data_IF_334998715287
#
_entry.id   IF_334998715287
#
_cell.length_a   1.000
_cell.length_b   1.000
_cell.length_c   1.000
_cell.angle_alpha   90.00
_cell.angle_beta   90.00
_cell.angle_gamma   90.00
#
_symmetry.space_group_name_H-M   'P 1'
#
loop_
_entity.id
_entity.type
_entity.pdbx_description
1 polymer ?
#
# COMPACT_ATOMS: atom_id res chain seq x y z
N UNK A 1 19.35 7.50 11.46
CA UNK A 1 19.76 5.26 12.67
C UNK A 1 18.84 4.76 11.85
N UNK A 2 17.84 4.75 12.72
CA UNK A 2 16.58 3.92 12.36
C UNK A 2 16.45 3.87 10.85
N UNK A 3 15.90 4.70 10.28
CA UNK A 3 15.79 4.85 8.52
C UNK A 3 17.27 3.74 7.99
N UNK A 4 17.96 4.08 8.26
CA UNK A 4 19.38 3.34 7.79
C UNK A 4 19.10 1.78 7.71
N UNK A 5 18.65 1.16 9.31
CA UNK A 5 18.84 -0.11 9.48
C UNK A 5 17.52 -0.92 9.07
N UNK A 6 16.01 0.52 8.72
CA UNK A 6 15.36 0.10 7.81
C UNK A 6 15.40 -0.59 6.11
N UNK A 7 16.55 0.24 5.96
CA UNK A 7 17.20 -0.15 4.28
C UNK A 7 17.82 -1.29 4.42
N UNK A 8 18.57 -1.39 5.42
CA UNK A 8 19.30 -2.59 5.44
C UNK A 8 18.65 -4.32 6.08
N UNK A 9 17.07 -4.12 6.41
CA UNK A 9 16.60 -4.79 6.93
C UNK A 9 16.42 -5.56 8.54
N UNK A 10 17.35 -4.66 9.10
CA UNK A 10 17.89 -5.09 10.43
C UNK A 10 16.97 -5.36 11.58
N UNK A 11 17.02 -5.89 12.68
CA UNK A 11 16.18 -5.77 13.61
C UNK A 11 16.37 -4.71 14.46
N UNK A 12 17.51 -4.29 14.42
CA UNK A 12 18.25 -2.76 15.10
C UNK A 12 17.29 -1.86 14.94
N UNK A 13 16.39 -1.79 13.91
CA UNK A 13 15.41 -0.61 13.85
C UNK A 13 14.43 -0.32 14.80
N UNK A 14 14.19 -2.13 15.36
CA UNK A 14 13.10 -1.56 16.66
C UNK A 14 13.97 -1.10 17.88
N UNK A 15 15.57 -1.43 17.79
CA UNK A 15 16.02 -0.60 18.96
C UNK A 15 15.93 0.84 18.48
N UNK A 16 16.28 1.11 17.73
CA UNK A 16 16.27 2.58 17.50
C UNK A 16 14.80 3.02 17.59
N UNK A 17 13.91 2.73 17.12
CA UNK A 17 12.63 3.43 17.35
C UNK A 17 11.91 3.17 18.70
N UNK A 18 12.06 2.15 19.56
CA UNK A 18 12.17 1.94 21.08
C UNK A 18 12.54 3.09 21.91
N UNK A 19 14.48 3.55 21.46
CA UNK A 19 14.52 4.21 21.89
C UNK A 19 14.25 6.13 21.37
N UNK A 20 13.90 6.01 20.54
CA UNK A 20 13.14 7.44 19.86
C UNK A 20 12.01 7.76 20.56
N UNK A 21 11.23 6.50 21.07
CA UNK A 21 9.70 6.20 21.53
C UNK A 21 9.98 6.91 22.84
N UNK A 22 10.99 6.66 23.86
CA UNK A 22 11.31 6.91 25.15
C UNK A 22 11.61 7.92 25.18
N UNK A 23 12.21 8.54 24.25
CA UNK A 23 12.42 10.38 24.22
C UNK A 23 11.71 11.15 23.85
N UNK A 24 10.12 10.97 22.94
CA UNK A 24 9.12 11.33 22.85
C UNK A 24 8.10 11.73 24.34
N UNK A 25 8.21 10.27 24.65
CA UNK A 25 7.50 10.15 26.19
C UNK A 25 8.24 10.97 27.26
N UNK A 26 9.61 11.30 27.37
CA UNK A 26 10.24 12.46 28.21
C UNK A 26 10.17 13.54 28.04
N UNK A 27 9.45 13.78 26.66
CA UNK A 27 8.90 15.42 26.39
C UNK A 27 7.07 15.87 26.61
N UNK A 28 7.02 14.41 26.90
CA UNK A 28 5.33 14.74 26.95
C UNK A 28 4.63 14.14 25.64
N UNK A 29 5.17 12.51 25.16
CA UNK A 29 4.48 12.52 24.34
C UNK A 29 4.84 12.48 22.68
N UNK A 30 4.58 11.97 21.63
CA UNK A 30 4.71 12.14 20.05
C UNK A 30 3.71 13.43 19.47
N UNK A 31 2.53 13.60 20.63
CA UNK A 31 1.46 14.39 19.96
C UNK A 31 2.22 16.01 19.58
N UNK A 32 2.62 16.58 20.91
CA UNK A 32 4.12 17.72 21.06
C UNK A 32 4.87 18.05 20.18
N UNK A 33 5.44 17.15 19.70
CA UNK A 33 6.74 17.24 18.19
C UNK A 33 5.25 17.25 17.25
N UNK A 34 4.17 16.42 17.29
CA UNK A 34 3.14 16.91 15.89
C UNK A 34 2.38 17.97 15.66
N UNK A 35 2.46 18.86 17.22
CA UNK A 35 1.67 20.03 16.97
C UNK A 35 2.93 21.50 17.10
N UNK A 36 3.95 21.28 17.45
CA UNK A 36 5.33 22.21 17.72
C UNK A 36 6.22 22.63 16.31
N UNK A 37 7.22 23.39 16.62
CA UNK A 37 8.24 23.27 15.51
C UNK A 37 8.92 21.76 15.48
N UNK A 38 8.62 20.91 16.07
CA UNK A 38 8.88 19.42 15.89
C UNK A 38 8.02 18.50 14.98
N UNK A 39 7.13 19.48 14.49
CA UNK A 39 6.69 18.72 12.99
C UNK A 39 7.46 17.91 12.36
N UNK A 40 8.27 18.41 11.87
CA UNK A 40 8.82 17.15 11.15
C UNK A 40 9.57 16.39 11.84
N UNK A 41 10.24 16.19 12.84
CA UNK A 41 10.65 14.85 13.83
C UNK A 41 9.38 14.24 14.21
N UNK A 42 8.24 14.70 13.81
CA UNK A 42 6.81 13.37 14.78
C UNK A 42 7.20 12.94 13.20
N UNK A 43 7.09 13.31 12.39
CA UNK A 43 6.05 13.08 10.96
C UNK A 43 7.23 12.00 10.38
N UNK A 44 8.43 12.44 10.64
CA UNK A 44 9.64 11.17 10.09
C UNK A 44 9.51 10.38 10.81
N UNK A 45 9.36 10.45 12.17
CA UNK A 45 9.20 9.39 13.30
C UNK A 45 8.08 8.34 12.95
N UNK A 46 7.01 8.98 12.81
CA UNK A 46 5.90 8.51 12.39
C UNK A 46 6.10 7.50 10.98
N UNK A 47 6.52 8.15 9.64
CA UNK A 47 7.04 7.88 8.59
C UNK A 47 7.72 6.79 8.48
N UNK A 48 9.18 6.80 9.47
CA UNK A 48 9.76 5.28 9.47
C UNK A 48 9.27 4.27 9.80
N UNK A 49 8.73 4.20 11.36
CA UNK A 49 8.10 3.50 11.97
C UNK A 49 6.70 2.76 10.77
N UNK A 50 6.15 3.87 10.12
CA UNK A 50 5.07 2.83 9.03
C UNK A 50 5.64 2.50 7.93
N UNK A 51 7.22 2.73 7.80
CA UNK A 51 7.67 1.66 6.47
C UNK A 51 7.89 0.54 6.89
N UNK A 52 8.61 0.76 8.36
CA UNK A 52 9.48 -0.33 8.82
C UNK A 52 7.94 -1.62 9.17
N UNK A 53 7.66 -1.13 9.36
CA UNK A 53 6.14 -2.16 9.95
C UNK A 53 5.24 -2.35 8.66
N UNK A 54 5.27 -1.72 7.50
CA UNK A 54 4.64 -2.03 6.03
C UNK A 54 5.38 -3.47 5.44
N UNK A 55 6.86 -2.83 5.79
CA UNK A 55 7.75 -3.91 4.79
C UNK A 55 8.42 -4.97 5.59
N UNK A 56 8.21 -4.76 6.78
CA UNK A 56 8.54 -6.16 7.82
C UNK A 56 7.45 -6.72 8.37
N UNK A 57 6.05 -6.67 8.05
CA UNK A 57 4.71 -6.90 8.53
C UNK A 57 4.89 -7.04 10.17
N UNK A 58 4.71 -5.89 10.88
CA UNK A 58 5.51 -5.86 12.19
C UNK A 58 4.03 -4.87 12.67
N UNK A 59 3.70 -4.56 13.48
CA UNK A 59 3.03 -3.78 14.40
C UNK A 59 3.61 -2.28 14.14
N UNK A 60 3.21 -1.30 14.38
CA UNK A 60 3.94 0.05 14.09
C UNK A 60 3.61 0.35 15.79
N UNK A 61 4.65 1.25 15.87
CA UNK A 61 4.98 1.64 17.73
C UNK A 61 4.45 2.92 18.06
N UNK A 62 4.45 4.22 16.97
CA UNK A 62 4.14 4.81 17.12
C UNK A 62 2.38 5.30 16.36
N UNK A 63 2.39 4.37 15.41
CA UNK A 63 0.46 4.65 14.84
C UNK A 63 0.21 3.66 14.99
N UNK A 64 -1.73 4.25 15.83
CA UNK A 64 -2.49 3.51 15.86
C UNK A 64 -3.08 2.76 14.53
N UNK A 65 -2.95 1.78 14.71
CA UNK A 65 -3.93 0.91 13.17
C UNK A 65 -5.46 1.21 13.42
N UNK A 66 -5.86 1.88 12.85
CA UNK A 66 -7.05 2.11 12.78
C UNK A 66 -8.72 1.69 11.68
N UNK A 67 -9.37 1.23 12.02
CA UNK A 67 -10.43 0.90 10.73
C UNK A 67 -9.91 1.64 9.73
N UNK A 68 -10.02 0.90 8.65
CA UNK A 68 -10.06 1.49 7.17
C UNK A 68 -10.82 2.98 6.82
N UNK A 69 -10.58 4.05 6.38
CA UNK A 69 -11.35 4.60 6.02
C UNK A 69 -11.30 4.69 4.25
N UNK A 70 -12.63 3.93 3.62
CA UNK A 70 -12.80 3.81 2.16
C UNK A 70 -13.79 4.78 1.65
N UNK A 71 -14.70 5.35 2.20
CA UNK A 71 -15.18 6.51 1.75
C UNK A 71 -15.57 7.98 2.87
N UNK A 72 -15.15 8.51 2.15
CA UNK A 72 -15.51 10.22 2.47
C UNK A 72 -17.12 10.68 2.79
N UNK A 73 -17.78 10.67 3.87
CA UNK A 73 -19.10 11.23 3.82
C UNK A 73 -19.29 13.00 3.43
N UNK A 74 -18.53 14.10 3.65
CA UNK A 74 -18.40 15.10 3.49
C UNK A 74 -18.18 15.73 2.29
N UNK A 75 -18.65 14.97 1.11
CA UNK A 75 -18.22 15.63 -0.06
C UNK A 75 -18.62 17.27 -0.76
N UNK A 76 -17.98 17.90 -0.18
CA UNK A 76 -18.14 19.15 -0.74
C UNK A 76 -17.33 20.37 -1.15
N UNK A 77 -16.06 20.03 -1.02
CA UNK A 77 -15.02 20.69 -1.95
C UNK A 77 -13.96 20.10 -2.45
N UNK A 78 -13.70 20.84 -3.74
CA UNK A 78 -12.53 20.50 -4.45
C UNK A 78 -11.74 20.39 -4.38
N UNK A 79 -10.87 19.93 -3.39
CA UNK A 79 -9.68 19.33 -3.92
C UNK A 79 -9.21 18.31 -4.47
N UNK A 80 -8.41 18.36 -5.24
CA UNK A 80 -7.47 17.48 -6.63
C UNK A 80 -7.12 16.18 -6.19
N UNK A 81 -8.36 15.68 -5.41
CA UNK A 81 -7.93 14.15 -4.68
C UNK A 81 -7.29 13.08 -6.18
N UNK A 82 -5.98 12.57 -5.91
CA UNK A 82 -5.60 11.73 -6.66
C UNK A 82 -6.41 9.90 -6.15
N UNK A 83 -7.25 9.91 -7.35
CA UNK A 83 -7.88 8.60 -7.05
C UNK A 83 -7.38 7.18 -7.44
N UNK A 84 -6.56 6.91 -8.04
CA UNK A 84 -6.03 5.93 -8.32
C UNK A 84 -5.41 4.99 -7.59
N UNK A 85 -5.17 5.15 -5.89
CA UNK A 85 -5.04 3.91 -4.98
C UNK A 85 -6.02 3.26 -4.55
N UNK A 86 -6.08 2.14 -4.91
CA UNK A 86 -6.99 1.03 -4.13
C UNK A 86 -6.86 1.19 -2.43
N UNK A 87 -5.71 2.10 -1.89
CA UNK A 87 -5.53 1.69 -0.48
C UNK A 87 -6.78 3.85 -0.17
N UNK A 88 -7.23 4.35 -0.86
CA UNK A 88 -7.87 5.36 -0.70
C UNK A 88 -9.52 5.45 -0.59
N UNK A 89 -9.56 6.63 -0.38
CA UNK A 89 -11.03 7.37 -0.25
C UNK A 89 -11.99 7.12 -1.31
N UNK A 90 -12.36 6.26 -1.99
CA UNK A 90 -13.30 5.98 -3.03
C UNK A 90 -14.91 6.99 -2.99
N UNK A 91 -14.57 8.55 -3.41
CA UNK A 91 -15.75 9.30 -3.60
C UNK A 91 -15.87 8.61 -4.83
N UNK A 92 -17.24 8.04 -5.54
CA UNK A 92 -17.57 7.85 -6.97
C UNK A 92 -17.53 8.50 -8.16
N UNK A 93 -17.18 10.27 -7.85
CA UNK A 93 -16.94 11.20 -9.15
C UNK A 93 -15.14 10.75 -9.23
N UNK A 94 -14.84 10.57 -8.25
CA UNK A 94 -12.96 10.84 -8.12
C UNK A 94 -12.42 9.72 -9.08
N UNK A 95 -12.91 8.47 -8.82
CA UNK A 95 -12.68 7.41 -9.96
C UNK A 95 -12.61 7.16 -11.20
N UNK A 96 -13.70 8.07 -11.94
CA UNK A 96 -13.56 8.40 -13.11
C UNK A 96 -12.31 9.29 -13.57
N UNK A 97 -12.17 10.09 -13.01
CA UNK A 97 -11.10 10.76 -13.42
C UNK A 97 -9.71 10.38 -13.71
N UNK A 98 -9.24 9.11 -13.12
CA UNK A 98 -8.64 8.54 -13.65
C UNK A 98 -8.70 7.72 -15.27
N UNK A 99 -9.62 8.22 -15.64
CA UNK A 99 -9.93 8.12 -17.25
C UNK A 99 -9.25 9.47 -17.99
N UNK A 100 -8.76 10.08 -17.47
CA UNK A 100 -7.76 11.28 -18.33
C UNK A 100 -6.34 11.22 -18.22
N UNK A 101 -6.05 9.71 -17.64
CA UNK A 101 -4.81 9.36 -17.67
C UNK A 101 -4.59 8.13 -18.52
N UNK A 102 -4.33 8.19 -19.59
CA UNK A 102 -4.38 7.50 -20.95
C UNK A 102 -3.99 5.92 -20.75
N UNK A 103 -2.25 6.28 -19.82
CA UNK A 103 -1.41 4.80 -19.91
C UNK A 103 -2.35 4.09 -18.66
N UNK A 104 -3.17 5.26 -17.65
CA UNK A 104 -3.87 3.55 -17.13
C UNK A 104 -5.08 3.11 -17.11
N UNK A 105 -5.83 3.80 -18.38
CA UNK A 105 -7.17 3.30 -19.20
C UNK A 105 -7.29 1.55 -18.85
N UNK A 106 -5.93 0.67 -19.66
CA UNK A 106 -5.51 -0.38 -19.56
C UNK A 106 -5.42 -1.05 -18.68
N UNK A 107 -5.97 -0.52 -17.21
CA UNK A 107 -5.39 -1.38 -16.36
C UNK A 107 -6.29 -1.04 -15.06
N UNK A 108 -7.55 0.12 -15.54
CA UNK A 108 -8.81 0.72 -14.37
C UNK A 108 -9.23 -0.87 -14.18
N UNK A 109 -9.97 -1.80 -15.12
CA UNK A 109 -10.38 -2.94 -14.42
C UNK A 109 -9.45 -3.55 -13.02
N UNK A 110 -8.46 -3.63 -13.04
CA UNK A 110 -7.07 -4.40 -11.93
C UNK A 110 -7.25 -3.52 -10.61
N UNK A 111 -7.24 -2.23 -11.28
CA UNK A 111 -7.74 -1.12 -9.90
C UNK A 111 -8.83 -0.84 -9.22
N UNK A 112 -9.92 -1.53 -10.34
CA UNK A 112 -11.57 -1.38 -9.77
C UNK A 112 -11.30 -2.52 -8.51
N UNK A 113 -11.06 -3.83 -9.26
CA UNK A 113 -10.88 -5.14 -8.54
C UNK A 113 -10.06 -4.77 -6.99
N UNK A 114 -9.42 -4.12 -7.39
CA UNK A 114 -8.47 -4.58 -6.45
C UNK A 114 -9.09 -3.38 -4.51
N UNK A 115 -9.69 -2.34 -5.70
CA UNK A 115 -10.74 -1.52 -4.83
C UNK A 115 -11.94 -2.52 -3.87
N UNK A 116 -12.53 -2.93 -5.08
CA UNK A 116 -13.89 -3.84 -5.19
C UNK A 116 -13.34 -4.66 -3.38
N UNK A 117 -12.00 -5.72 -4.03
CA UNK A 117 -11.53 -6.63 -3.06
C UNK A 117 -11.53 -6.38 -1.85
N UNK A 118 -10.63 -4.76 -1.31
CA UNK A 118 -10.16 -4.41 -0.26
C UNK A 118 -12.18 -4.18 0.37
N UNK A 119 -12.53 -3.32 -0.50
CA UNK A 119 -13.95 -2.82 0.42
C UNK A 119 -15.36 -3.93 0.71
N UNK A 120 -15.12 -5.32 -0.25
CA UNK A 120 -15.60 -6.29 0.23
C UNK A 120 -15.44 -6.59 1.54
N UNK A 121 -13.86 -7.20 1.85
CA UNK A 121 -13.43 -7.77 2.97
C UNK A 121 -13.44 -6.74 3.97
N UNK A 122 -13.68 -5.31 3.84
CA UNK A 122 -13.96 -4.50 5.04
C UNK A 122 -15.43 -4.57 5.50
N UNK A 123 -16.15 -4.78 4.17
CA UNK A 123 -17.87 -5.09 4.59
C UNK A 123 -17.77 -6.24 5.60
N UNK A 124 -17.49 -7.32 4.67
CA UNK A 124 -17.36 -8.85 5.61
C UNK A 124 -16.85 -8.85 7.09
N UNK A 125 -16.37 -7.91 7.24
CA UNK A 125 -15.07 -7.82 8.89
C UNK A 125 -16.27 -6.43 9.62
N UNK A 126 -16.89 -5.83 8.89
CA UNK A 126 -17.68 -4.58 9.77
C UNK A 126 -18.66 -4.50 9.96
N UNK A 127 -19.68 -5.27 8.66
CA UNK A 127 -20.83 -4.69 8.54
C UNK A 127 -21.53 -6.53 8.16
N UNK A 128 -21.50 -7.36 8.79
CA UNK A 128 -21.90 -8.54 9.11
C UNK A 128 -23.38 -8.91 8.01
N UNK A 129 -24.42 -8.04 8.47
CA UNK A 129 -25.69 -8.30 7.65
C UNK A 129 -25.45 -7.86 6.20
N UNK A 130 -24.85 -6.96 5.60
CA UNK A 130 -24.55 -6.44 4.20
C UNK A 130 -23.98 -7.83 3.66
N UNK A 131 -22.88 -8.16 4.60
CA UNK A 131 -21.80 -9.01 3.86
C UNK A 131 -22.96 -10.59 3.65
N UNK A 132 -23.66 -10.92 4.49
CA UNK A 132 -24.31 -11.81 4.65
C UNK A 132 -25.54 -11.76 3.39
N UNK A 133 -25.99 -10.38 3.20
CA UNK A 133 -27.16 -10.36 1.79
C UNK A 133 -26.24 -10.01 0.69
N UNK A 134 -24.68 -9.95 0.48
CA UNK A 134 -24.27 -9.65 -0.57
C UNK A 134 -23.48 -10.68 -1.10
N UNK A 135 -23.39 -11.74 -0.15
CA UNK A 135 -22.34 -13.01 0.01
C UNK A 135 -22.31 -13.71 -1.49
N UNK A 136 -23.09 -13.78 -2.36
CA UNK A 136 -23.56 -14.38 -3.87
C UNK A 136 -22.97 -13.29 -4.63
N UNK A 137 -22.73 -12.26 -4.75
CA UNK A 137 -22.32 -11.49 -5.20
C UNK A 137 -20.93 -11.29 -5.28
N UNK A 138 -20.30 -11.07 -3.82
CA UNK A 138 -19.25 -10.78 -3.44
C UNK A 138 -18.44 -12.22 -3.66
N UNK A 139 -18.80 -13.46 -3.65
CA UNK A 139 -18.17 -14.54 -4.65
C UNK A 139 -17.80 -14.69 -5.91
N UNK A 140 -18.95 -14.55 -6.87
CA UNK A 140 -19.25 -13.91 -7.85
C UNK A 140 -17.65 -12.82 -8.40
N UNK A 141 -17.79 -11.55 -7.61
CA UNK A 141 -16.92 -10.88 -8.50
C UNK A 141 -15.52 -10.93 -8.11
N UNK A 142 -15.31 -11.88 -6.49
CA UNK A 142 -14.00 -12.15 -6.34
C UNK A 142 -13.66 -13.58 -7.35
N UNK A 143 -14.36 -14.09 -7.83
CA UNK A 143 -13.81 -14.92 -8.86
C UNK A 143 -14.08 -14.76 -10.30
N UNK A 144 -14.54 -13.76 -10.67
CA UNK A 144 -14.14 -12.72 -11.77
C UNK A 144 -12.92 -11.80 -11.74
N UNK A 145 -12.48 -11.62 -10.52
CA UNK A 145 -11.72 -10.84 -10.47
C UNK A 145 -10.07 -11.75 -10.56
N UNK A 146 -10.23 -13.29 -9.79
CA UNK A 146 -9.03 -13.79 -10.04
C UNK A 146 -8.93 -14.64 -11.14
N UNK A 147 -9.93 -14.72 -12.03
CA UNK A 147 -9.82 -15.24 -13.29
C UNK A 147 -9.18 -14.42 -14.54
N UNK A 148 -9.37 -13.03 -14.34
CA UNK A 148 -9.10 -12.58 -15.11
C UNK A 148 -7.62 -12.00 -14.80
N UNK A 149 -7.19 -12.08 -13.35
CA UNK A 149 -5.11 -12.14 -13.37
C UNK A 149 -4.68 -13.07 -13.79
N UNK A 150 -5.52 -14.38 -13.45
CA UNK A 150 -4.66 -15.41 -13.60
C UNK A 150 -4.64 -16.26 -14.91
N UNK A 151 -5.62 -15.29 -15.98
CA UNK A 151 -6.06 -15.49 -17.85
C UNK A 151 -4.38 -14.84 -17.98
N UNK A 152 -3.87 -14.27 -17.37
CA UNK A 152 -3.20 -13.41 -17.89
C UNK A 152 -1.56 -13.85 -17.05
N UNK A 153 -0.92 -14.67 -17.58
CA UNK A 153 0.34 -15.32 -17.30
C UNK A 153 1.44 -14.27 -16.77
N UNK A 154 2.10 -14.49 -16.30
CA UNK A 154 3.73 -13.62 -15.97
C UNK A 154 4.44 -13.40 -17.48
N UNK A 155 4.52 -12.32 -17.87
CA UNK A 155 4.98 -11.82 -19.08
C UNK A 155 6.48 -12.22 -19.21
N UNK A 156 6.47 -13.58 -20.13
CA UNK A 156 7.77 -13.87 -20.47
C UNK A 156 8.71 -12.97 -21.23
N UNK A 157 8.39 -12.17 -21.53
CA UNK A 157 9.15 -10.72 -22.17
C UNK A 157 10.01 -10.28 -21.11
N UNK A 158 11.22 -9.77 -22.08
CA UNK A 158 11.64 -9.13 -21.01
C UNK A 158 11.98 -7.87 -20.47
N UNK A 159 12.17 -7.29 -19.37
CA UNK A 159 11.36 -6.02 -19.08
C UNK A 159 12.20 -4.74 -19.87
N UNK A 160 12.90 -5.00 -20.24
CA UNK A 160 14.02 -4.35 -21.06
C UNK A 160 13.06 -4.15 -22.36
N UNK A 161 12.32 -5.09 -22.80
CA UNK A 161 11.61 -4.67 -24.45
C UNK A 161 10.25 -4.23 -23.64
N UNK A 162 10.06 -4.23 -22.83
CA UNK A 162 8.60 -3.40 -22.79
C UNK A 162 8.69 -2.08 -22.73
N UNK A 163 7.55 -1.49 -22.90
CA UNK A 163 7.60 0.34 -23.04
C UNK A 163 7.38 0.78 -21.93
N UNK A 164 7.25 2.28 -21.85
CA UNK A 164 6.91 2.81 -20.38
C UNK A 164 5.06 2.20 -19.56
N UNK A 165 4.64 2.69 -21.06
CA UNK A 165 3.46 2.27 -21.03
C UNK A 165 3.03 0.59 -20.35
N UNK A 166 3.86 -0.36 -20.96
CA UNK A 166 3.85 -1.66 -21.15
C UNK A 166 4.50 -2.44 -19.46
N UNK A 167 5.66 -1.40 -19.03
CA UNK A 167 6.12 -1.39 -17.52
C UNK A 167 5.08 -1.10 -16.37
N UNK A 168 4.00 0.03 -17.03
CA UNK A 168 3.22 0.32 -15.65
C UNK A 168 2.74 -0.37 -15.74
N UNK A 169 1.64 -0.79 -16.87
CA UNK A 169 0.66 -2.01 -16.68
C UNK A 169 0.77 -3.46 -15.92
N UNK A 170 2.46 -3.86 -16.37
CA UNK A 170 3.06 -5.18 -16.06
C UNK A 170 2.73 -4.58 -14.33
N UNK A 171 3.81 -3.47 -14.01
CA UNK A 171 3.37 -3.22 -12.28
C UNK A 171 2.19 -3.28 -11.29
N UNK A 172 0.88 -2.78 -12.34
CA UNK A 172 -0.30 -2.71 -11.77
C UNK A 172 -0.67 -3.98 -11.54
N UNK A 173 -0.85 -5.06 -12.54
CA UNK A 173 -1.15 -6.44 -12.74
C UNK A 173 -0.88 -7.26 -11.66
N UNK A 174 0.46 -7.22 -11.73
CA UNK A 174 1.91 -8.01 -10.63
C UNK A 174 1.13 -7.34 -8.84
N UNK A 175 1.09 -6.07 -9.08
CA UNK A 175 0.58 -5.51 -7.69
C UNK A 175 -0.63 -6.14 -7.00
N UNK A 176 -1.71 -5.76 -8.42
CA UNK A 176 -3.10 -6.61 -7.86
C UNK A 176 -3.28 -7.74 -8.08
N UNK A 177 -2.33 -8.94 -8.67
CA UNK A 177 -2.65 -10.23 -8.46
C UNK A 177 -1.84 -10.42 -6.26
N UNK A 178 -0.67 -10.02 -5.86
CA UNK A 178 -0.12 -9.81 -4.94
C UNK A 178 -1.57 -9.70 -3.91
N UNK A 179 -2.05 -8.20 -4.22
CA UNK A 179 -3.03 -7.51 -3.52
C UNK A 179 -4.43 -8.37 -3.32
N UNK A 180 -4.83 -9.35 -4.36
CA UNK A 180 -6.20 -10.15 -4.61
C UNK A 180 -5.82 -11.14 -3.54
N UNK A 181 -4.50 -11.72 -4.26
CA UNK A 181 -4.24 -13.18 -2.61
C UNK A 181 -4.47 -12.27 -1.67
N UNK A 182 -4.06 -11.48 -1.06
CA UNK A 182 -4.37 -10.87 0.27
C UNK A 182 -5.31 -10.68 0.64
N UNK A 183 -6.58 -10.24 -0.37
CA UNK A 183 -8.04 -9.79 -0.12
C UNK A 183 -8.82 -10.72 -0.32
N UNK A 184 -8.57 -11.77 -0.85
CA UNK A 184 -9.55 -12.59 -1.76
C UNK A 184 -9.07 -14.04 -0.99
N UNK A 185 -7.77 -14.77 -0.70
CA UNK A 185 -7.48 -15.67 -0.35
C UNK A 185 -6.82 -15.44 1.36
N UNK A 186 -6.84 -14.20 1.66
CA UNK A 186 -6.48 -14.11 2.64
C UNK A 186 -5.29 -14.56 3.27
N UNK A 187 -3.80 -14.82 2.24
CA UNK A 187 -2.86 -15.10 3.01
C UNK A 187 -2.25 -13.83 2.96
N UNK A 188 -0.84 -13.71 3.59
CA UNK A 188 0.03 -12.89 4.15
C UNK A 188 1.11 -12.57 2.51
N UNK A 189 1.02 -11.50 2.37
CA UNK A 189 1.88 -10.68 1.07
C UNK A 189 3.09 -11.87 1.04
N UNK A 190 3.68 -12.03 2.11
CA UNK A 190 5.09 -12.58 1.99
C UNK A 190 4.90 -14.37 2.04
N UNK A 191 3.59 -14.62 1.89
CA UNK A 191 3.61 -16.27 1.33
C UNK A 191 4.17 -16.26 0.19
N UNK A 192 4.76 -17.43 -0.09
CA UNK A 192 5.43 -18.24 -1.02
C UNK A 192 4.73 -18.30 -2.58
N UNK A 193 3.66 -18.14 -2.56
CA UNK A 193 2.68 -17.98 -3.71
C UNK A 193 3.03 -16.79 -4.48
N UNK A 194 2.89 -15.30 -3.57
CA UNK A 194 3.76 -14.07 -4.16
C UNK A 194 5.09 -13.89 -4.72
N UNK A 195 6.13 -14.96 -4.19
CA UNK A 195 7.42 -14.96 -4.56
C UNK A 195 7.68 -14.54 -6.09
N UNK A 196 7.36 -15.14 -6.98
CA UNK A 196 7.16 -14.96 -8.45
C UNK A 196 6.85 -13.39 -9.01
N UNK A 197 5.84 -13.19 -8.19
CA UNK A 197 5.21 -11.79 -9.09
C UNK A 197 6.30 -10.65 -7.75
N UNK A 198 6.68 -11.20 -6.56
CA UNK A 198 7.38 -9.79 -6.39
C UNK A 198 8.61 -9.39 -7.07
N UNK A 199 9.28 -10.59 -7.57
CA UNK A 199 10.90 -10.40 -8.19
C UNK A 199 10.45 -10.01 -9.30
N UNK A 200 9.57 -10.07 -10.22
CA UNK A 200 9.30 -9.95 -11.20
C UNK A 200 8.78 -8.42 -11.53
N UNK A 201 7.89 -7.40 -10.23
CA UNK A 201 7.51 -6.37 -9.87
C UNK A 201 8.70 -5.41 -9.80
N UNK A 202 9.72 -6.35 -8.60
CA UNK A 202 11.07 -5.48 -8.42
C UNK A 202 12.24 -4.78 -9.52
N UNK A 203 12.05 -5.94 -10.84
CA UNK A 203 12.70 -5.80 -12.08
C UNK A 203 12.27 -4.68 -12.45
N UNK A 204 10.61 -4.67 -12.87
CA UNK A 204 9.90 -3.89 -13.55
C UNK A 204 9.99 -2.59 -13.07
N UNK A 205 9.95 -2.37 -12.10
CA UNK A 205 10.07 -1.06 -11.43
C UNK A 205 11.12 -0.50 -11.62
N UNK A 206 12.64 -1.25 -11.32
CA UNK A 206 13.88 -0.33 -11.62
C UNK A 206 14.05 0.07 -12.78
N UNK A 207 13.39 -0.66 -13.56
CA UNK A 207 13.75 -0.42 -14.91
C UNK A 207 12.50 0.54 -15.94
N UNK A 208 11.77 1.53 -14.56
CA UNK A 208 10.64 2.27 -14.69
C UNK A 208 11.10 3.59 -14.63
N UNK A 209 11.24 4.51 -15.27
CA UNK A 209 11.32 6.26 -14.95
C UNK A 209 10.13 6.58 -14.21
N UNK A 210 10.80 7.27 -13.21
CA UNK A 210 9.88 7.48 -12.21
C UNK A 210 8.60 8.83 -12.35
N UNK A 211 9.15 9.68 -13.54
CA UNK A 211 8.38 10.92 -13.97
C UNK A 211 6.86 10.19 -13.96
N UNK A 212 6.45 9.19 -14.63
CA UNK A 212 5.33 8.54 -14.30
C UNK A 212 5.02 8.73 -13.18
N UNK A 213 5.13 8.11 -12.48
CA UNK A 213 4.73 8.33 -10.64
C UNK A 213 4.62 9.28 -9.98
N UNK A 214 5.03 10.31 -10.98
CA UNK A 214 4.72 11.79 -9.97
C UNK A 214 3.16 12.81 -10.55
N UNK A 215 2.65 11.77 -11.33
CA UNK A 215 1.12 11.89 -12.06
C UNK A 215 0.01 10.75 -11.13
N UNK A 216 0.71 10.00 -10.76
CA UNK A 216 -0.20 8.73 -9.74
C UNK A 216 0.79 8.21 -9.02
N UNK A 217 1.06 9.31 -7.68
CA UNK A 217 1.65 9.12 -6.93
C UNK A 217 1.23 8.09 -5.68
N UNK A 218 0.16 7.91 -5.58
CA UNK A 218 -0.49 7.16 -4.59
C UNK A 218 -0.74 6.18 -5.15
N UNK A 219 -1.22 5.81 -6.46
CA UNK A 219 -1.14 3.96 -7.08
C UNK A 219 0.19 4.22 -7.00
N UNK A 220 1.31 4.73 -7.21
CA UNK A 220 2.49 4.05 -6.49
C UNK A 220 3.21 3.74 -5.48
N UNK A 221 2.57 4.71 -4.53
CA UNK A 221 2.24 4.20 -2.86
C UNK A 221 2.28 2.66 -2.76
N UNK A 222 0.94 2.60 -3.13
CA UNK A 222 0.36 1.11 -3.08
C UNK A 222 1.24 -0.16 -3.88
N UNK A 223 1.66 0.11 -5.03
CA UNK A 223 2.69 -0.58 -5.44
C UNK A 223 3.80 -1.02 -4.49
N UNK A 224 4.20 0.24 -3.97
CA UNK A 224 5.38 -0.17 -3.05
C UNK A 224 5.12 -0.92 -1.65
N UNK A 225 3.73 -0.38 -1.05
CA UNK A 225 3.70 -1.36 0.25
C UNK A 225 3.52 -2.31 -0.12
N UNK A 226 2.68 -2.78 -1.08
CA UNK A 226 2.44 -4.16 -1.63
C UNK A 226 3.59 -5.08 -2.53
N UNK A 227 4.18 -4.58 -2.97
CA UNK A 227 5.79 -5.47 -2.77
C UNK A 227 6.83 -4.92 -1.66
N UNK A 228 7.29 -4.08 -1.40
CA UNK A 228 7.53 -4.13 0.20
C UNK A 228 7.44 -5.18 1.00
N UNK A 229 5.85 -5.02 1.31
CA UNK A 229 5.21 -6.25 1.85
C UNK A 229 5.46 -7.27 1.45
N UNK A 230 5.54 -7.54 0.32
CA UNK A 230 5.75 -9.06 -0.27
C UNK A 230 6.82 -9.20 -0.16
N UNK A 231 8.00 -8.68 -0.26
CA UNK A 231 9.71 -8.96 -0.10
C UNK A 231 10.16 -8.98 1.11
N UNK A 232 9.46 -8.80 2.27
CA UNK A 232 9.90 -8.47 3.96
C UNK A 232 11.28 -10.21 4.43
N UNK A 233 11.25 -10.99 3.41
CA UNK A 233 12.53 -12.00 3.82
C UNK A 233 13.56 -11.86 2.59
N UNK A 234 13.47 -11.00 1.30
CA UNK A 234 14.38 -11.05 0.30
C UNK A 234 14.72 -9.40 0.44
N UNK A 235 16.04 -9.52 0.78
CA UNK A 235 16.86 -8.20 1.38
C UNK A 235 17.24 -7.20 0.76
N UNK A 236 17.32 -7.44 -0.87
CA UNK A 236 17.72 -6.69 -1.47
C UNK A 236 16.66 -6.37 -2.46
N UNK A 237 15.49 -6.72 -3.08
CA UNK A 237 14.42 -6.29 -3.45
C UNK A 237 13.56 -5.07 -1.82
N UNK A 238 13.70 -5.59 -0.51
CA UNK A 238 13.04 -5.07 0.31
C UNK A 238 13.47 -3.75 0.80
N UNK A 239 15.20 -3.79 0.67
CA UNK A 239 15.76 -2.44 0.41
C UNK A 239 15.44 -1.65 -1.11
N UNK A 240 15.01 -2.12 -2.19
CA UNK A 240 14.28 -1.45 -2.65
C UNK A 240 13.07 -0.43 -2.25
N UNK A 241 12.40 -1.30 -2.12
CA UNK A 241 11.22 -0.75 -1.89
C UNK A 241 10.90 0.28 -0.65
N UNK A 242 11.73 0.09 0.33
CA UNK A 242 11.53 1.09 1.66
C UNK A 242 12.54 2.16 1.38
N UNK A 243 13.16 2.12 -0.03
CA UNK A 243 14.22 3.66 -0.19
C UNK A 243 13.15 4.52 -0.80
N UNK A 244 12.22 3.69 -2.08
CA UNK A 244 11.23 4.28 -2.24
C UNK A 244 9.90 4.71 -1.96
N UNK A 245 9.41 3.95 -0.35
CA UNK A 245 8.85 4.04 0.09
C UNK A 245 9.11 5.96 1.10
N UNK A 246 10.20 5.64 1.02
CA UNK A 246 11.00 6.60 2.17
C UNK A 246 10.81 8.12 0.55
N UNK A 247 11.64 8.23 -0.55
CA UNK A 247 11.37 8.84 -1.02
C UNK A 247 9.78 9.65 -1.23
N UNK A 248 8.84 8.26 -1.76
CA UNK A 248 7.40 8.97 -1.54
C UNK A 248 7.30 10.05 -0.48
N UNK A 249 7.57 9.12 0.67
CA UNK A 249 6.90 9.67 2.18
C UNK A 249 7.33 11.09 2.64
N UNK A 250 8.53 10.84 1.70
CA UNK A 250 9.17 12.92 1.95
C UNK A 250 9.32 14.00 0.88
N UNK A 251 8.65 13.10 -0.20
CA UNK A 251 8.39 14.00 -1.15
C UNK A 251 6.90 14.53 -1.23
N UNK A 252 6.38 13.76 -0.70
CA UNK A 252 4.72 13.84 -1.43
C UNK A 252 4.18 14.10 0.37
N UNK A 253 4.66 12.84 1.15
CA UNK A 253 3.81 12.66 2.39
C UNK A 253 4.09 13.50 3.36
N UNK A 254 4.72 14.53 3.02
CA UNK A 254 5.26 15.84 3.85
C UNK A 254 4.44 16.94 3.70
N UNK A 255 3.97 17.04 2.47
CA UNK A 255 3.16 17.67 2.33
C UNK A 255 1.35 17.42 2.17
N UNK A 256 1.20 16.24 1.92
CA UNK A 256 -0.37 15.76 1.93
C UNK A 256 -0.08 14.91 3.44
N UNK A 257 0.04 14.84 4.31
CA UNK A 257 0.41 14.12 5.81
C UNK A 257 -0.74 13.39 6.03
N UNK A 258 -1.91 14.09 5.91
CA UNK A 258 -3.38 13.17 6.21
C UNK A 258 -3.40 12.01 5.36
N UNK A 259 -4.04 12.50 4.11
CA UNK A 259 -4.19 11.99 3.22
C UNK A 259 -2.71 10.31 2.60
N UNK A 260 -1.51 10.93 2.95
CA UNK A 260 -0.30 9.63 2.72
C UNK A 260 -0.78 8.74 3.89
N UNK A 261 -1.06 9.07 5.26
CA UNK A 261 -1.07 8.43 6.44
C UNK A 261 -2.08 7.34 6.52
N UNK A 262 -3.57 8.01 5.68
CA UNK A 262 -4.66 7.44 5.89
C UNK A 262 -4.19 6.26 4.91
N UNK A 263 -3.51 6.23 3.85
CA UNK A 263 -2.97 5.21 2.69
C UNK A 263 -2.59 4.35 3.26
N UNK A 264 -1.49 4.47 4.04
CA UNK A 264 -0.49 3.54 5.29
C UNK A 264 -1.58 2.65 6.00
N UNK A 265 -2.44 3.49 7.02
CA UNK A 265 -2.93 2.69 7.86
C UNK A 265 -3.83 1.98 7.22
N UNK A 266 -4.54 2.01 6.04
CA UNK A 266 -5.38 1.32 5.37
C UNK A 266 -4.66 -0.01 4.98
N UNK A 267 -3.53 0.20 4.67
CA UNK A 267 -2.39 -0.76 4.17
C UNK A 267 -2.18 -1.72 5.79
N UNK A 268 -1.99 -1.19 6.47
CA UNK A 268 -1.23 -2.03 7.82
C UNK A 268 -2.67 -2.37 8.53
N UNK A 269 -3.63 -2.10 7.95
CA UNK A 269 -4.63 -2.66 8.95
C UNK A 269 -5.05 -4.09 8.32
N UNK A 270 -4.85 -4.07 6.92
CA UNK A 270 -5.27 -5.51 5.84
C UNK A 270 -3.81 -6.25 6.08
N UNK A 271 -2.76 -6.19 7.14
CA UNK A 271 -1.58 -6.48 7.48
C UNK A 271 -1.94 -7.16 8.79
N UNK A 272 -2.31 -6.37 9.26
CA UNK A 272 -2.84 -6.56 10.50
C UNK A 272 -4.13 -7.79 10.90
N UNK A 273 -5.11 -7.69 10.05
CA UNK A 273 -6.18 -8.19 9.80
C UNK A 273 -5.60 -10.12 9.48
N UNK A 274 -4.95 -10.11 8.27
CA UNK A 274 -3.96 -10.93 8.04
C UNK A 274 -3.38 -11.70 8.76
N UNK A 275 -2.64 -11.27 9.74
CA UNK A 275 -1.85 -11.37 10.34
C UNK A 275 -2.43 -12.38 12.20
N UNK A 276 -3.55 -11.66 12.35
CA UNK A 276 -4.29 -12.15 13.43
C UNK A 276 -5.16 -13.80 12.56
N UNK A 277 -5.95 -13.39 11.54
CA UNK A 277 -6.39 -14.90 10.47
C UNK A 277 -5.18 -16.17 10.80
N UNK A 278 -3.85 -15.81 10.23
CA UNK A 278 -2.96 -16.44 10.29
C UNK A 278 -2.41 -17.82 11.38
N UNK A 279 -2.83 -16.66 12.34
CA UNK A 279 -2.69 -17.59 14.19
C UNK A 279 -3.87 -18.20 14.70
N UNK A 280 -5.02 -18.27 13.86
CA UNK A 280 -6.25 -18.87 14.44
C UNK A 280 -5.86 -20.83 13.57
#
# INVERSE_FOLDING_TARGET
MAMYENLRGSDQVITHERGLGQMFDMRGGIEKFMSEKGFYIGNYAMLVDMMHSACSNKQPLFTEVKRPILRDPHVGMRKQYFPHSPLRVANNPGFNATVSIEELRSSLDVLRDAFDGLEMLCIEVFDPNTATTEGLRFRHRRDKFWTRLQARDISETEPNELTTEGKVKEAIRLTGTIHCCAVVSQIQHDDELNMQYVLRLHEVLKKLQLDFWKTAPYLYLWILLTGGAACSRLPEPRAYFVSEIARVGMSIGFFDWQPFTQSINNFLWLQEFLRKRTKR
#
